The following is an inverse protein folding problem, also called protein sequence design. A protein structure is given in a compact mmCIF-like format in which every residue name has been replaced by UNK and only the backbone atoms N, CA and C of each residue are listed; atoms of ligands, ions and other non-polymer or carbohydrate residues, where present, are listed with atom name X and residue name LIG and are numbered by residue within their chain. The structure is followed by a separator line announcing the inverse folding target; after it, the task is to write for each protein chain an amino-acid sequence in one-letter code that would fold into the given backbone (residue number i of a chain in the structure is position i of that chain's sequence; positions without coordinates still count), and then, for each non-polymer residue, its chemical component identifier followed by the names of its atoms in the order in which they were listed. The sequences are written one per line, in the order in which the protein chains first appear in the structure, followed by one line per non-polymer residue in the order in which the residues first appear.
data_IF_048139728240
#
_entry.id   IF_048139728240
#
_cell.length_a   1.000
_cell.length_b   1.000
_cell.length_c   1.000
_cell.angle_alpha   90.00
_cell.angle_beta   90.00
_cell.angle_gamma   90.00
#
_symmetry.space_group_name_H-M   'P 1'
#
loop_
_entity.id
_entity.type
_entity.pdbx_description
1 polymer ?
#
# COMPACT_ATOMS: atom_id res chain seq x y z
N UNK A 1 20.60 -13.39 -10.53
CA UNK A 1 19.89 -12.84 -9.26
C UNK A 1 18.98 -13.64 -8.45
N UNK A 2 19.77 -14.19 -7.51
CA UNK A 2 19.05 -15.55 -6.64
C UNK A 2 18.94 -14.37 -5.02
N UNK A 3 17.58 -14.75 -6.08
CA UNK A 3 16.82 -14.04 -4.30
C UNK A 3 15.72 -14.34 -3.99
N UNK A 4 15.05 -14.51 -2.61
CA UNK A 4 14.05 -14.59 -2.28
C UNK A 4 13.43 -13.66 -2.10
N UNK A 5 11.64 -13.67 -2.40
CA UNK A 5 10.61 -12.58 -2.48
C UNK A 5 10.73 -12.62 -1.37
N UNK A 6 10.51 -11.64 -0.61
CA UNK A 6 9.91 -11.20 1.01
C UNK A 6 8.50 -10.33 0.75
N UNK A 7 7.39 -10.61 1.20
CA UNK A 7 5.84 -10.22 1.40
C UNK A 7 5.61 -9.93 3.15
N UNK A 8 4.68 -9.42 3.72
CA UNK A 8 3.79 -9.30 4.94
C UNK A 8 2.91 -10.36 4.73
N UNK A 9 2.22 -10.81 5.43
CA UNK A 9 0.81 -11.74 5.54
C UNK A 9 -0.07 -11.09 4.99
N UNK A 10 -0.53 -10.33 4.10
CA UNK A 10 -1.23 -9.59 3.60
C UNK A 10 -1.89 -10.64 2.66
N UNK A 11 -3.37 -10.72 2.83
CA UNK A 11 -4.01 -11.52 1.63
C UNK A 11 -3.79 -11.46 0.47
N UNK A 12 -3.77 -10.20 -0.01
CA UNK A 12 -3.23 -9.73 -1.27
C UNK A 12 -2.18 -10.18 -1.94
N UNK A 13 -1.03 -10.78 -0.75
CA UNK A 13 0.23 -10.94 -1.48
C UNK A 13 0.32 -12.61 -1.87
N UNK A 14 -0.82 -12.89 -1.70
CA UNK A 14 -1.01 -14.41 -2.05
C UNK A 14 -0.63 -14.96 -3.47
N UNK A 15 -1.42 -14.50 -4.17
CA UNK A 15 -1.15 -14.65 -5.53
C UNK A 15 0.60 -14.32 -6.02
N UNK A 16 1.06 -13.39 -5.61
CA UNK A 16 2.46 -13.05 -5.99
C UNK A 16 3.28 -14.18 -5.17
N UNK A 17 2.45 -14.61 -3.86
CA UNK A 17 4.06 -15.56 -3.66
C UNK A 17 3.50 -17.21 -4.63
N UNK A 18 2.40 -17.48 -5.14
CA UNK A 18 2.26 -18.32 -5.56
C UNK A 18 2.63 -18.43 -7.12
N UNK A 19 2.68 -17.09 -7.53
CA UNK A 19 3.54 -17.11 -9.07
C UNK A 19 4.58 -17.41 -8.98
N UNK A 20 5.77 -16.82 -7.89
CA UNK A 20 7.19 -16.68 -7.63
C UNK A 20 7.52 -18.15 -7.50
N UNK A 21 6.52 -19.42 -6.33
CA UNK A 21 7.00 -20.15 -6.19
C UNK A 21 6.90 -21.23 -7.43
N UNK A 22 6.11 -21.07 -8.38
CA UNK A 22 5.72 -21.49 -9.29
C UNK A 22 6.58 -21.49 -10.37
N UNK A 23 7.24 -20.71 -10.79
CA UNK A 23 8.12 -19.91 -11.51
C UNK A 23 9.33 -20.47 -11.45
N UNK A 24 9.82 -20.88 -10.08
CA UNK A 24 11.32 -21.05 -9.51
C UNK A 24 10.95 -22.70 -9.48
N UNK A 25 10.08 -23.30 -9.56
CA UNK A 25 9.53 -24.89 -9.20
C UNK A 25 11.02 -25.87 -9.41
N UNK A 26 11.82 -25.54 -11.22
CA UNK A 26 12.63 -26.36 -11.45
C UNK A 26 13.86 -25.54 -11.34
N UNK A 27 14.13 -24.61 -10.35
CA UNK A 27 14.90 -24.04 -9.93
C UNK A 27 16.44 -25.14 -9.77
N UNK A 28 17.74 -25.17 -9.89
CA UNK A 28 18.83 -25.76 -9.06
C UNK A 28 19.34 -24.99 -7.60
N UNK A 29 18.80 -24.06 -7.60
CA UNK A 29 19.40 -23.11 -6.32
C UNK A 29 18.61 -23.69 -4.99
N UNK A 30 19.63 -23.22 -4.00
CA UNK A 30 18.95 -23.48 -2.64
C UNK A 30 17.67 -22.57 -2.40
N UNK A 31 17.11 -21.76 -3.06
CA UNK A 31 15.79 -20.95 -2.88
C UNK A 31 14.80 -21.19 -4.02
N UNK A 32 14.57 -22.24 -4.80
CA UNK A 32 14.05 -22.34 -5.78
C UNK A 32 12.71 -23.15 -5.15
N UNK A 33 11.33 -23.33 -5.52
CA UNK A 33 10.01 -24.15 -6.05
C UNK A 33 9.84 -22.89 -4.17
N UNK A 34 9.21 -23.65 -3.27
CA UNK A 34 8.62 -23.55 -2.34
C UNK A 34 9.53 -22.30 -0.99
N UNK A 35 10.45 -22.34 -1.82
CA UNK A 35 12.06 -21.53 -0.48
C UNK A 35 12.06 -20.66 -1.55
N UNK A 36 11.32 -20.05 -2.72
CA UNK A 36 11.22 -18.48 -3.26
C UNK A 36 10.51 -17.61 -2.81
N UNK A 37 10.05 -18.06 -1.65
CA UNK A 37 9.65 -16.95 -0.65
C UNK A 37 9.68 -17.31 0.54
N UNK A 38 9.37 -15.95 1.43
CA UNK A 38 9.73 -16.30 2.97
C UNK A 38 8.33 -14.75 3.21
N UNK A 39 7.75 -15.07 4.09
CA UNK A 39 7.06 -13.84 4.56
C UNK A 39 7.94 -13.36 6.07
N UNK A 40 8.08 -11.90 5.76
CA UNK A 40 8.46 -11.23 6.58
C UNK A 40 7.82 -10.85 8.27
N UNK A 41 8.37 -10.80 9.44
CA UNK A 41 7.65 -10.36 10.58
C UNK A 41 6.89 -9.07 10.50
N UNK A 42 6.00 -8.94 11.15
CA UNK A 42 4.93 -7.79 11.11
C UNK A 42 5.81 -6.48 11.86
N UNK A 43 6.99 -6.47 12.71
CA UNK A 43 7.35 -5.23 13.21
C UNK A 43 8.11 -4.65 11.23
N UNK A 44 8.76 -5.39 10.37
CA UNK A 44 9.19 -4.92 9.15
C UNK A 44 8.40 -4.07 8.63
N UNK A 45 6.92 -4.28 8.67
CA UNK A 45 6.09 -3.69 8.20
C UNK A 45 5.26 -2.33 9.24
N UNK A 46 5.63 -2.17 10.29
CA UNK A 46 5.12 -0.60 10.98
C UNK A 46 4.97 0.38 10.41
N UNK A 47 6.48 0.65 9.87
CA UNK A 47 6.61 1.84 9.40
C UNK A 47 5.21 2.28 7.54
N UNK A 48 5.13 1.06 7.06
CA UNK A 48 3.99 1.70 5.82
C UNK A 48 2.70 1.30 6.85
N UNK A 49 2.71 0.34 7.89
CA UNK A 49 1.05 0.06 7.98
C UNK A 49 0.78 2.11 9.16
N UNK A 50 1.81 2.31 10.04
CA UNK A 50 1.01 3.22 10.51
C UNK A 50 1.51 4.60 9.50
N UNK A 51 2.02 4.43 8.01
CA UNK A 51 1.72 6.02 7.44
C UNK A 51 0.42 5.41 6.24
N UNK A 52 -0.25 4.06 6.38
CA UNK A 52 -1.46 3.72 5.80
C UNK A 52 -2.65 4.53 6.59
N UNK A 53 -2.13 4.44 8.01
CA UNK A 53 -2.97 4.60 9.43
C UNK A 53 -3.31 5.96 9.19
N UNK A 54 -2.00 6.88 9.30
CA UNK A 54 -1.88 8.16 8.87
C UNK A 54 -3.05 9.28 7.64
N UNK A 55 -2.32 8.38 7.01
CA UNK A 55 -2.97 8.79 5.33
C UNK A 55 -4.50 8.33 5.41
N UNK A 56 -5.18 7.63 5.84
CA UNK A 56 -6.66 7.40 6.22
C UNK A 56 -7.34 8.29 7.05
N UNK A 57 -6.63 8.57 8.07
CA UNK A 57 -7.16 9.39 9.24
C UNK A 57 -6.73 10.69 8.92
N UNK A 58 -6.00 11.28 7.96
CA UNK A 58 -6.15 12.22 7.40
C UNK A 58 -6.98 13.03 6.67
N UNK A 59 -6.53 12.44 5.13
CA UNK A 59 -6.48 12.70 3.93
C UNK A 59 -7.78 12.42 3.44
N UNK A 60 -7.70 10.82 2.94
CA UNK A 60 -8.05 10.00 2.55
C UNK A 60 -9.52 9.26 3.08
N UNK A 61 -9.91 9.51 4.04
CA UNK A 61 -10.91 9.31 4.61
C UNK A 61 -12.32 9.85 4.47
N UNK A 62 -12.08 11.43 4.10
CA UNK A 62 -13.16 12.38 3.99
C UNK A 62 -13.52 11.89 2.52
N UNK A 63 -12.09 11.96 1.36
CA UNK A 63 -12.59 11.53 -0.04
C UNK A 63 -13.61 10.42 -0.07
N UNK A 64 -13.08 9.41 0.86
CA UNK A 64 -13.91 8.00 0.46
C UNK A 64 -15.38 7.90 0.87
N UNK A 65 -15.62 8.75 2.16
CA UNK A 65 -16.84 9.23 2.69
C UNK A 65 -17.70 10.07 1.71
N UNK A 66 -17.12 10.66 1.15
CA UNK A 66 -17.87 11.88 0.42
C UNK A 66 -18.13 10.87 -1.03
N UNK A 67 -17.27 10.14 -1.47
CA UNK A 67 -17.75 9.38 -2.70
C UNK A 67 -18.95 8.33 -2.42
N UNK A 68 -18.75 7.67 -1.36
CA UNK A 68 -19.62 6.76 -0.69
C UNK A 68 -21.22 7.56 -0.52
N UNK A 69 -20.95 9.01 -0.29
CA UNK A 69 -21.93 9.37 -0.08
C UNK A 69 -22.55 9.74 -1.36
N UNK A 70 -21.71 10.49 -2.84
CA UNK A 70 -22.61 10.47 -3.93
C UNK A 70 -23.18 9.27 -3.99
N UNK A 71 -22.35 8.15 -4.02
CA UNK A 71 -23.33 6.70 -4.50
C UNK A 71 -24.49 6.42 -3.36
N UNK A 72 -24.75 6.67 -2.20
CA UNK A 72 -25.71 6.30 -2.09
C UNK A 72 -26.88 7.67 -1.77
N UNK A 73 -26.46 8.52 -2.33
CA UNK A 73 -28.25 9.36 -2.95
C UNK A 73 -27.78 9.39 -4.09
N UNK A 74 -27.26 8.07 -5.16
CA UNK A 74 -28.43 8.15 -6.14
C UNK A 74 -27.06 9.20 -7.27
N UNK A 75 -26.15 9.94 -7.06
CA UNK A 75 -25.61 10.78 -7.90
C UNK A 75 -24.51 10.26 -8.52
N UNK A 76 -23.93 9.13 -8.31
CA UNK A 76 -22.85 8.28 -8.91
C UNK A 76 -23.64 6.93 -8.69
N UNK A 77 -23.35 6.38 -9.98
CA UNK A 77 -23.48 5.15 -10.70
C UNK A 77 -21.69 4.62 -10.89
N UNK A 78 -21.65 3.95 -10.27
CA UNK A 78 -19.82 3.18 -10.22
C UNK A 78 -19.95 2.29 -11.48
N UNK A 79 -20.90 1.63 -11.93
CA UNK A 79 -21.15 0.38 -12.67
C UNK A 79 -21.28 1.32 -14.51
N UNK A 80 -22.11 2.85 -14.05
CA UNK A 80 -21.71 3.67 -15.26
C UNK A 80 -20.47 4.58 -15.85
N UNK A 81 -19.51 4.10 -16.85
CA UNK A 81 -18.38 4.09 -17.60
C UNK A 81 -18.56 5.31 -17.69
N UNK A 82 -19.19 6.16 -18.56
CA UNK A 82 -19.45 7.61 -18.48
C UNK A 82 -19.68 8.17 -16.94
N UNK A 83 -20.11 8.01 -16.38
CA UNK A 83 -20.47 9.16 -14.71
C UNK A 83 -18.63 8.32 -14.17
N UNK A 84 -18.13 7.26 -14.41
CA UNK A 84 -17.06 7.34 -13.81
C UNK A 84 -15.57 7.98 -14.51
N UNK A 85 -15.89 8.29 -15.61
CA UNK A 85 -15.00 9.20 -16.85
C UNK A 85 -15.20 10.70 -16.20
N UNK A 86 -16.62 11.06 -16.19
CA UNK A 86 -16.62 12.53 -15.50
C UNK A 86 -16.30 12.64 -14.22
N UNK A 87 -16.05 11.48 -13.51
CA UNK A 87 -15.68 11.41 -12.04
C UNK A 87 -14.34 11.74 -11.84
N UNK A 88 -13.54 11.16 -12.51
CA UNK A 88 -11.95 11.00 -13.09
C UNK A 88 -11.69 12.57 -13.44
N UNK A 89 -12.14 12.41 -14.42
CA UNK A 89 -11.96 14.17 -15.41
C UNK A 89 -11.40 15.14 -14.25
N UNK A 90 -13.51 15.22 -13.12
CA UNK A 90 -13.45 16.14 -12.39
C UNK A 90 -12.41 16.52 -10.79
N UNK A 91 -11.78 15.05 -10.72
CA UNK A 91 -11.34 15.39 -9.08
C UNK A 91 -9.96 14.85 -9.60
N UNK A 92 -9.62 14.05 -10.60
CA UNK A 92 -7.98 14.03 -10.69
C UNK A 92 -6.97 14.99 -10.28
N UNK A 93 -7.57 15.87 -10.82
CA UNK A 93 -6.31 17.15 -10.45
C UNK A 93 -6.44 17.71 -9.14
N UNK A 94 -7.52 17.44 -8.57
CA UNK A 94 -7.56 17.30 -7.07
C UNK A 94 -7.24 17.04 -5.96
N UNK A 95 -7.51 15.52 -6.38
CA UNK A 95 -7.23 14.02 -5.56
C UNK A 95 -5.05 14.06 -6.08
N UNK A 96 -5.00 14.30 -7.04
CA UNK A 96 -3.94 14.52 -7.06
C UNK A 96 -2.73 15.59 -6.26
N UNK A 97 -3.72 16.33 -6.23
CA UNK A 97 -2.67 17.86 -5.66
C UNK A 97 -2.89 17.10 -4.03
N UNK A 98 -3.89 17.14 -3.52
CA UNK A 98 -4.05 16.26 -2.09
C UNK A 98 -2.67 15.41 -2.02
N UNK A 99 -2.59 14.09 -2.65
CA UNK A 99 -1.80 13.38 -2.56
C UNK A 99 -0.24 13.94 -2.85
N UNK A 100 -0.03 14.40 -3.51
CA UNK A 100 1.15 15.30 -3.39
C UNK A 100 1.37 16.61 -2.47
N UNK A 101 0.62 16.70 -1.69
CA UNK A 101 0.75 17.68 -0.13
C UNK A 101 0.83 16.22 0.80
N UNK A 102 -0.06 15.00 0.67
CA UNK A 102 0.19 13.60 1.80
C UNK A 102 1.69 13.54 1.92
N UNK A 103 2.32 13.45 0.35
CA UNK A 103 3.58 12.86 0.18
C UNK A 103 4.90 14.20 0.87
N UNK A 104 4.77 15.17 0.86
CA UNK A 104 5.16 16.65 1.27
C UNK A 104 5.58 16.56 2.60
N UNK A 105 4.04 16.43 3.03
CA UNK A 105 3.95 16.17 4.67
C UNK A 105 4.67 14.94 5.40
N UNK A 106 4.67 14.13 4.71
CA UNK A 106 5.26 12.72 4.95
C UNK A 106 6.98 13.12 4.73
N UNK A 107 7.20 13.52 3.82
CA UNK A 107 8.67 13.53 3.76
C UNK A 107 9.12 14.59 5.10
N UNK A 108 8.47 15.67 4.94
CA UNK A 108 9.36 16.60 6.02
C UNK A 108 9.14 16.44 6.81
N UNK A 109 7.84 15.24 7.55
CA UNK A 109 8.01 15.26 8.79
C UNK A 109 9.32 14.36 9.73
N UNK A 110 9.69 15.29 11.09
CA UNK A 110 10.23 15.25 11.84
C UNK A 110 9.93 13.87 12.72
N UNK A 111 10.78 12.45 12.14
CA UNK A 111 10.70 11.42 12.71
C UNK A 111 11.48 11.84 14.60
N UNK A 112 10.80 11.63 15.21
CA UNK A 112 10.58 12.14 16.71
C UNK A 112 12.03 10.86 16.85
N UNK A 113 13.14 10.77 17.44
CA UNK A 113 14.10 10.35 17.86
C UNK A 113 13.12 9.26 19.64
N UNK A 114 13.29 8.30 19.31
CA UNK A 114 12.83 7.57 19.93
C UNK A 114 13.90 7.60 21.71
N UNK A 115 13.23 7.94 22.83
CA UNK A 115 13.75 7.84 23.99
C UNK A 115 14.39 6.79 24.57
N UNK A 116 13.93 5.66 23.75
CA UNK A 116 15.32 4.51 23.79
C UNK A 116 16.47 4.35 23.36
N UNK A 117 17.39 5.05 24.07
CA UNK A 117 19.02 5.14 23.64
C UNK A 117 19.48 3.81 24.58
N UNK A 118 19.58 2.99 23.77
CA UNK A 118 20.05 1.44 23.56
C UNK A 118 19.87 0.92 22.61
N UNK A 119 20.48 0.91 21.28
CA UNK A 119 20.87 -0.49 20.16
C UNK A 119 21.74 0.60 19.31
N UNK A 120 22.79 0.25 19.00
CA UNK A 120 23.15 0.60 17.92
C UNK A 120 23.20 -0.75 16.65
N UNK A 121 23.09 -0.28 15.37
CA UNK A 121 22.91 -1.37 14.73
C UNK A 121 22.63 -1.15 13.44
N UNK A 122 22.64 -0.41 12.22
CA UNK A 122 23.61 -1.06 11.31
C UNK A 122 22.99 -2.25 10.84
#
# INVERSE_FOLDING_TARGET
MEGVLRTDCGTENGVMVGMQCYFRQDGEDTFAGEKAHKYGSSPANQRIEAWWSHFRHGRAGWWIDFFKDMVSAGLLDIGNVMQMEALWFCFEAVLQNELDKVKQHWNTHRIRHSGHGTVPGA
#
